data_IF_203058242951
#
_entry.id   IF_203058242951
#
_cell.length_a   1.000
_cell.length_b   1.000
_cell.length_c   1.000
_cell.angle_alpha   90.00
_cell.angle_beta   90.00
_cell.angle_gamma   90.00
#
_symmetry.space_group_name_H-M   'P 1'
#
loop_
_entity.id
_entity.type
_entity.pdbx_description
1 polymer ?
#
# COMPACT_ATOMS: atom_id res chain seq x y z
N UNK A 1 12.06 1.85 12.87
CA UNK A 1 13.00 1.33 11.72
C UNK A 1 13.73 2.06 11.16
N UNK A 2 15.12 1.37 10.69
CA UNK A 2 15.99 2.02 9.79
C UNK A 2 15.58 2.99 8.19
N UNK A 3 14.69 2.22 7.87
CA UNK A 3 13.49 2.11 6.49
C UNK A 3 12.71 3.51 6.74
N UNK A 4 11.95 3.36 7.97
CA UNK A 4 11.21 4.37 8.09
C UNK A 4 11.68 5.90 8.19
N UNK A 5 13.09 5.80 8.49
CA UNK A 5 14.24 7.24 8.24
C UNK A 5 14.60 7.79 7.02
N UNK A 6 14.56 7.17 6.14
CA UNK A 6 14.72 6.87 5.26
C UNK A 6 13.76 7.57 3.80
N UNK A 7 12.90 7.23 4.25
CA UNK A 7 11.35 7.06 3.25
C UNK A 7 10.65 7.61 4.04
N UNK A 8 9.57 7.82 3.32
CA UNK A 8 7.89 7.81 3.87
C UNK A 8 7.14 6.84 3.64
N UNK A 9 5.78 6.34 4.46
CA UNK A 9 5.12 5.52 4.64
C UNK A 9 4.88 4.56 3.28
N UNK A 10 4.23 6.00 2.43
CA UNK A 10 3.27 5.61 0.71
C UNK A 10 4.67 4.92 0.12
N UNK A 11 5.73 5.57 -0.06
CA UNK A 11 7.07 5.23 -1.06
C UNK A 11 7.42 3.77 -0.51
N UNK A 12 7.33 3.31 0.73
CA UNK A 12 7.87 2.01 1.38
C UNK A 12 6.37 1.08 1.06
N UNK A 13 5.18 1.29 1.23
CA UNK A 13 4.51 0.21 0.60
C UNK A 13 4.71 0.14 -1.09
N UNK A 14 4.85 1.39 -1.78
CA UNK A 14 5.14 1.13 -3.58
C UNK A 14 5.99 1.18 -4.11
N UNK A 15 7.34 0.82 -3.28
CA UNK A 15 8.34 0.06 -3.72
C UNK A 15 8.88 -1.24 -3.09
N UNK A 16 8.45 -2.31 -4.70
CA UNK A 16 8.82 -3.20 -4.11
C UNK A 16 9.67 -3.68 -3.27
N UNK A 17 11.11 -3.65 -3.51
CA UNK A 17 12.44 -3.97 -2.85
C UNK A 17 12.25 -3.67 -1.01
N UNK A 18 11.52 -2.40 -0.95
CA UNK A 18 11.17 -1.67 0.47
C UNK A 18 10.17 -2.58 1.21
N UNK A 19 8.93 -2.75 0.65
CA UNK A 19 7.89 -4.03 1.42
C UNK A 19 8.32 -5.40 0.86
N UNK A 20 9.14 -6.04 0.29
CA UNK A 20 9.95 -6.95 0.49
C UNK A 20 10.81 -6.82 1.80
N UNK A 21 11.26 -6.20 1.85
CA UNK A 21 12.45 -6.32 2.63
C UNK A 21 11.87 -5.67 4.14
N UNK A 22 10.87 -5.39 4.11
CA UNK A 22 10.24 -4.65 5.68
C UNK A 22 9.34 -6.02 5.84
N UNK A 23 9.06 -6.70 5.08
CA UNK A 23 7.66 -8.18 5.30
C UNK A 23 9.06 -9.09 5.49
N UNK A 24 10.68 -9.36 5.20
CA UNK A 24 11.37 -10.46 5.77
C UNK A 24 11.99 -9.99 7.37
N UNK A 25 12.11 -8.70 7.27
CA UNK A 25 12.83 -8.19 8.67
C UNK A 25 12.62 -8.90 9.76
N UNK A 26 10.97 -9.22 10.49
CA UNK A 26 10.92 -9.98 10.88
C UNK A 26 11.23 -11.19 11.68
N UNK A 27 11.14 -12.17 10.27
CA UNK A 27 11.98 -13.64 10.02
C UNK A 27 13.48 -13.37 10.29
N UNK A 28 13.83 -12.69 9.96
CA UNK A 28 15.78 -12.80 10.37
C UNK A 28 15.95 -12.19 11.68
N UNK A 29 15.23 -11.36 12.18
CA UNK A 29 15.51 -10.21 13.62
C UNK A 29 15.12 -11.27 14.86
N UNK A 30 13.62 -11.92 14.82
CA UNK A 30 12.98 -12.65 16.03
C UNK A 30 12.73 -14.02 15.27
N UNK A 31 12.93 -14.30 14.40
CA UNK A 31 12.54 -16.08 13.89
C UNK A 31 11.03 -16.00 13.92
N UNK A 32 10.38 -15.56 13.24
CA UNK A 32 9.44 -15.51 13.09
C UNK A 32 8.74 -16.63 12.09
N UNK A 33 7.57 -17.32 12.55
CA UNK A 33 7.00 -18.99 11.81
C UNK A 33 6.48 -18.33 10.51
N UNK A 34 6.18 -16.91 10.43
CA UNK A 34 5.40 -16.63 9.22
C UNK A 34 5.94 -15.17 9.04
N UNK A 35 6.02 -14.60 7.59
CA UNK A 35 5.71 -13.38 7.69
C UNK A 35 4.53 -12.54 6.64
N UNK A 36 3.53 -11.48 7.62
CA UNK A 36 2.60 -10.88 7.00
C UNK A 36 3.13 -9.81 6.49
N UNK A 37 2.66 -10.08 4.79
CA UNK A 37 3.07 -8.74 3.71
C UNK A 37 2.71 -7.38 4.07
N UNK A 38 4.11 -6.61 4.44
CA UNK A 38 3.94 -5.16 4.18
C UNK A 38 3.37 -4.46 2.83
N UNK A 39 2.00 -3.85 3.67
CA UNK A 39 0.96 -3.50 2.66
C UNK A 39 -0.12 -2.29 3.73
N UNK A 40 -0.20 -1.34 2.72
CA UNK A 40 -1.16 -0.67 3.80
C UNK A 40 -2.79 -0.81 2.75
N UNK A 41 -3.88 -1.14 4.10
CA UNK A 41 -5.09 -1.43 3.70
C UNK A 41 -5.86 -0.88 3.10
N UNK A 42 -5.60 0.49 2.48
CA UNK A 42 -5.97 1.50 1.46
C UNK A 42 -5.45 1.41 0.18
N UNK A 43 -4.44 0.46 0.34
CA UNK A 43 -3.99 0.14 -1.39
C UNK A 43 -4.88 0.07 -2.45
N UNK A 44 -6.00 -0.93 -2.38
CA UNK A 44 -7.10 -1.38 -3.36
C UNK A 44 -8.39 -0.26 -3.61
N UNK A 45 -8.02 0.54 -2.97
CA UNK A 45 -9.02 1.85 -3.16
C UNK A 45 -8.78 3.21 -4.29
N UNK A 46 -7.01 2.86 -4.45
CA UNK A 46 -6.73 3.94 -5.03
C UNK A 46 -6.56 3.70 -6.52
N UNK A 47 -7.10 2.13 -7.14
CA UNK A 47 -7.08 2.09 -9.06
C UNK A 47 -8.75 2.20 -8.50
N UNK A 48 -9.81 2.24 -7.65
CA UNK A 48 -10.81 2.61 -7.84
C UNK A 48 -11.23 3.48 -7.96
N UNK A 49 -10.52 4.48 -7.69
CA UNK A 49 -10.73 6.05 -8.34
C UNK A 49 -10.68 6.82 -6.81
N UNK A 50 -10.49 6.61 -5.58
CA UNK A 50 -10.25 7.41 -4.59
C UNK A 50 -8.84 8.09 -4.58
N UNK A 51 -9.17 9.36 -4.60
CA UNK A 51 -7.08 9.72 -4.34
C UNK A 51 -6.76 10.05 -2.92
N UNK A 52 -5.83 8.73 -2.54
CA UNK A 52 -5.26 8.96 -1.23
C UNK A 52 -4.25 10.12 -0.51
N UNK A 53 -4.55 10.69 -0.24
CA UNK A 53 -3.11 11.40 0.39
C UNK A 53 -2.57 11.04 2.01
N UNK A 54 -1.28 11.39 2.40
CA UNK A 54 -1.02 10.99 3.49
C UNK A 54 0.27 12.44 4.38
N UNK A 55 -0.55 12.48 5.53
CA UNK A 55 -0.11 13.68 5.50
C UNK A 55 0.99 13.02 7.49
N UNK A 56 1.78 13.41 7.65
CA UNK A 56 2.79 13.22 9.01
C UNK A 56 1.55 13.79 10.11
N UNK A 57 0.84 14.37 9.71
CA UNK A 57 0.49 15.03 11.15
C UNK A 57 -0.75 14.61 11.41
N UNK A 58 -1.47 13.86 10.33
CA UNK A 58 -3.25 13.54 10.03
C UNK A 58 -3.15 12.51 9.50
N UNK A 59 -2.14 11.46 9.28
CA UNK A 59 -2.42 10.27 9.03
C UNK A 59 -2.96 10.24 7.31
N UNK A 60 -3.09 9.26 7.36
CA UNK A 60 -4.01 8.88 6.00
C UNK A 60 -5.23 9.65 5.70
N UNK A 61 -5.70 10.00 4.50
CA UNK A 61 -6.95 11.23 4.19
C UNK A 61 -7.28 11.10 2.86
N UNK A 62 -8.38 10.91 2.62
CA UNK A 62 -9.02 11.15 1.20
C UNK A 62 -9.63 12.91 0.89
N UNK A 63 -8.89 12.77 -0.73
CA UNK A 63 -9.41 13.95 -1.01
C UNK A 63 -10.81 13.98 -1.95
N UNK A 64 -11.30 13.36 -1.95
CA UNK A 64 -13.05 12.63 -2.41
C UNK A 64 -13.41 11.63 -1.60
N UNK A 65 -13.61 11.98 -0.99
CA UNK A 65 -14.27 10.88 -0.30
C UNK A 65 -15.92 10.52 -0.62
N UNK A 66 -15.98 9.69 0.03
CA UNK A 66 -17.53 8.93 -0.44
C UNK A 66 -18.34 9.39 0.19
N UNK A 67 -19.32 10.41 -0.09
CA UNK A 67 -20.38 10.65 0.80
C UNK A 67 -21.92 10.61 0.16
N UNK A 68 -22.08 10.26 -0.97
CA UNK A 68 -23.30 10.36 -2.10
C UNK A 68 -23.18 8.88 -2.58
N UNK A 69 -24.39 8.51 -3.07
CA UNK A 69 -24.81 7.70 -3.58
C UNK A 69 -24.00 7.79 -5.46
N UNK A 70 -23.90 8.92 -5.83
CA UNK A 70 -23.28 9.36 -7.05
C UNK A 70 -21.43 8.95 -7.02
N UNK A 71 -21.21 9.70 -5.31
CA UNK A 71 -19.84 9.15 -5.61
C UNK A 71 -19.74 7.70 -5.68
N UNK A 72 -20.43 6.66 -5.30
CA UNK A 72 -20.13 4.98 -5.45
C UNK A 72 -20.43 4.99 -6.96
N UNK A 73 -21.41 5.57 -7.37
CA UNK A 73 -21.24 5.10 -8.69
C UNK A 73 -20.24 5.62 -10.00
N UNK A 74 -19.49 6.53 -9.48
CA UNK A 74 -18.02 6.92 -9.62
C UNK A 74 -16.97 6.00 -9.99
N UNK A 75 -16.96 4.51 -8.68
CA UNK A 75 -15.78 4.18 -8.58
C UNK A 75 -16.23 2.88 -9.80
N UNK A 76 -14.69 2.98 -9.72
CA UNK A 76 -14.33 1.88 -11.20
C UNK A 76 -13.56 0.51 -10.33
N UNK A 77 -14.32 -0.35 -10.83
CA UNK A 77 -13.17 -1.72 -11.03
C UNK A 77 -12.20 -1.74 -11.78
N UNK A 78 -11.27 -2.07 -10.92
CA UNK A 78 -9.65 -2.39 -11.87
C UNK A 78 -9.86 -3.44 -12.39
N UNK A 79 -9.17 -3.69 -13.94
CA UNK A 79 -9.63 -4.92 -14.29
C UNK A 79 -8.25 -5.70 -14.30
N UNK A 80 -7.93 -6.52 -15.08
CA UNK A 80 -6.50 -7.22 -14.94
C UNK A 80 -5.74 -7.11 -15.47
N UNK A 81 -5.63 -5.94 -16.36
CA UNK A 81 -4.92 -5.07 -17.45
C UNK A 81 -4.22 -3.96 -16.66
N UNK A 82 -4.84 -3.88 -15.67
CA UNK A 82 -4.53 -2.69 -14.70
C UNK A 82 -3.68 -2.31 -14.02
N UNK A 83 -2.51 -1.87 -14.05
CA UNK A 83 -0.62 -1.95 -13.54
C UNK A 83 -0.96 -0.89 -12.55
N UNK A 84 -2.10 -0.75 -11.75
CA UNK A 84 -1.41 0.24 -10.53
C UNK A 84 -1.10 -0.88 -8.94
N UNK A 85 -1.32 -2.01 -9.07
CA UNK A 85 -0.83 -3.19 -8.08
C UNK A 85 0.01 -3.44 -8.55
N UNK A 86 0.69 -3.39 -9.57
CA UNK A 86 2.05 -4.07 -9.81
C UNK A 86 2.75 -4.50 -9.08
N UNK A 87 3.23 -2.94 -8.18
CA UNK A 87 4.19 -2.84 -7.31
C UNK A 87 4.07 -4.03 -5.59
N UNK A 88 2.81 -4.58 -5.61
CA UNK A 88 2.50 -5.61 -4.62
C UNK A 88 2.81 -7.30 -5.44
N UNK A 89 3.17 -7.15 -6.42
CA UNK A 89 2.98 -8.37 -7.17
C UNK A 89 4.56 -8.71 -7.51
N UNK A 90 5.32 -7.47 -7.41
CA UNK A 90 6.64 -7.65 -7.74
C UNK A 90 7.50 -8.13 -6.43
N UNK A 91 6.78 -7.03 -5.54
CA UNK A 91 7.66 -7.39 -4.12
C UNK A 91 6.94 -8.93 -3.24
N UNK A 92 5.42 -9.29 -3.45
CA UNK A 92 5.75 -10.76 -3.55
C UNK A 92 6.71 -11.45 -3.97
N UNK A 93 7.47 -11.57 -5.37
CA UNK A 93 8.23 -12.18 -6.04
C UNK A 93 9.70 -11.73 -5.03
N UNK A 94 9.74 -10.96 -4.61
CA UNK A 94 10.91 -10.67 -4.17
C UNK A 94 11.23 -11.53 -2.81
N UNK A 95 10.13 -11.72 -2.22
CA UNK A 95 10.16 -12.54 -1.01
C UNK A 95 10.20 -13.64 -1.30
#
# INVERSE_FOLDING_TARGET
>A
MAIHKKTDFLTMCRTPELAAQITIQPIDIIDADAAIFFSDITTTVVPMGINLEYSTTKGPYYTNPISTATDVNKLIVPDESDESLDFVYDAIQIC
#
